data_IF_053419450249
#
_entry.id   IF_053419450249
#
_cell.length_a   1.000
_cell.length_b   1.000
_cell.length_c   1.000
_cell.angle_alpha   90.00
_cell.angle_beta   90.00
_cell.angle_gamma   90.00
#
_symmetry.space_group_name_H-M   'P 1'
#
loop_
_entity.id
_entity.type
_entity.pdbx_description
1 polymer ?
#
# COMPACT_ATOMS: atom_id res chain seq x y z
N UNK A 1 -14.76 23.03 -4.22
CA UNK A 1 -14.82 21.31 -3.25
C UNK A 1 -12.96 21.89 -3.04
N UNK A 2 -13.60 21.20 -1.25
CA UNK A 2 -12.21 21.02 -0.54
C UNK A 2 -10.67 20.33 -0.39
N UNK A 3 -10.09 20.75 -0.99
CA UNK A 3 -8.88 19.45 -1.53
C UNK A 3 -8.20 19.60 0.01
N UNK A 4 -8.60 20.33 0.74
CA UNK A 4 -7.55 20.29 2.61
C UNK A 4 -8.76 18.86 3.29
N UNK A 5 -9.86 19.10 2.60
CA UNK A 5 -10.78 18.03 3.20
C UNK A 5 -10.44 16.80 2.70
N UNK A 6 -10.42 16.48 1.77
CA UNK A 6 -9.89 15.14 0.69
C UNK A 6 -8.29 14.41 1.28
N UNK A 7 -7.63 15.49 1.55
CA UNK A 7 -5.91 15.00 2.25
C UNK A 7 -6.16 14.81 3.66
N UNK A 8 -7.16 15.39 4.27
CA UNK A 8 -7.73 15.04 5.49
C UNK A 8 -8.23 13.63 5.41
N UNK A 9 -9.12 13.23 5.13
CA UNK A 9 -9.85 11.82 4.60
C UNK A 9 -8.52 10.85 4.29
N UNK A 10 -7.54 11.06 3.30
CA UNK A 10 -7.25 10.04 2.96
C UNK A 10 -5.31 10.52 3.49
N UNK A 11 -5.51 10.76 4.84
CA UNK A 11 -4.09 10.90 5.46
C UNK A 11 -3.13 10.14 5.76
N UNK A 12 -4.29 9.25 6.67
CA UNK A 12 -3.68 7.70 7.09
C UNK A 12 -2.86 6.97 5.93
N UNK A 13 -3.90 6.57 5.02
CA UNK A 13 -3.80 5.41 3.94
C UNK A 13 -2.35 6.38 3.16
N UNK A 14 -2.32 7.25 2.70
CA UNK A 14 -1.36 7.56 2.41
C UNK A 14 0.00 7.80 3.13
N UNK A 15 0.02 8.15 4.17
CA UNK A 15 1.34 7.96 4.98
C UNK A 15 1.47 6.31 5.12
N UNK A 16 0.89 5.78 5.55
CA UNK A 16 1.11 4.24 6.03
C UNK A 16 1.38 3.60 4.67
N UNK A 17 1.02 4.05 3.14
CA UNK A 17 1.30 3.63 1.94
C UNK A 17 2.80 4.02 1.71
N UNK A 18 2.98 5.28 2.26
CA UNK A 18 4.57 5.45 2.06
C UNK A 18 5.62 4.90 2.82
N UNK A 19 4.79 4.59 4.72
CA UNK A 19 6.16 3.78 5.05
C UNK A 19 6.57 2.60 4.92
N UNK A 20 5.10 1.66 4.30
CA UNK A 20 5.48 0.44 3.96
C UNK A 20 6.30 0.40 2.67
N UNK A 21 6.58 1.87 1.73
CA UNK A 21 7.65 1.37 0.52
C UNK A 21 8.84 2.00 1.57
N UNK A 22 8.94 2.61 1.78
CA UNK A 22 10.30 3.88 2.29
C UNK A 22 11.08 2.97 3.87
N UNK A 23 10.20 2.26 4.69
CA UNK A 23 10.30 1.67 5.59
C UNK A 23 11.26 2.12 6.96
N UNK A 24 11.22 3.55 6.74
CA UNK A 24 11.72 4.36 7.73
C UNK A 24 10.22 5.45 7.70
N UNK A 25 10.67 6.01 9.19
CA UNK A 25 9.31 6.84 9.45
C UNK A 25 9.78 8.30 9.28
N UNK A 26 10.69 8.83 9.25
CA UNK A 26 11.96 10.16 8.82
C UNK A 26 11.25 10.31 7.61
N UNK A 27 11.70 9.72 6.62
CA UNK A 27 11.78 9.53 5.33
C UNK A 27 10.21 9.49 5.02
N UNK A 28 9.27 8.98 5.49
CA UNK A 28 8.48 8.40 5.03
C UNK A 28 6.60 10.33 5.29
N UNK A 29 7.46 10.72 6.77
CA UNK A 29 7.38 12.17 7.45
C UNK A 29 7.59 12.85 5.95
N UNK A 30 8.89 12.93 5.44
CA UNK A 30 8.95 14.07 4.95
C UNK A 30 8.32 13.93 3.17
N UNK A 31 8.29 12.71 2.83
CA UNK A 31 7.86 12.53 1.60
C UNK A 31 5.97 12.48 1.58
N UNK A 32 5.42 12.61 2.56
CA UNK A 32 4.02 12.30 3.21
C UNK A 32 3.91 14.08 2.84
N UNK A 33 4.84 14.80 3.86
CA UNK A 33 4.65 16.39 3.88
C UNK A 33 4.49 16.84 2.57
N UNK A 34 5.80 17.08 1.82
CA UNK A 34 5.95 16.60 0.09
C UNK A 34 5.07 16.28 -0.59
N UNK A 35 4.18 15.37 -0.60
CA UNK A 35 3.01 14.78 -1.26
C UNK A 35 1.79 16.12 -0.86
N UNK A 36 1.91 16.41 0.36
CA UNK A 36 0.39 17.24 0.73
C UNK A 36 0.58 18.60 0.12
N UNK A 37 1.99 19.40 0.00
CA UNK A 37 2.42 20.47 -0.60
C UNK A 37 2.62 20.41 -2.28
N UNK A 38 2.70 19.52 -2.93
CA UNK A 38 2.36 19.31 -4.63
C UNK A 38 1.27 18.77 -4.93
N UNK A 39 0.42 18.44 -3.89
CA UNK A 39 -1.00 18.33 -4.29
C UNK A 39 -1.28 19.44 -4.11
N UNK A 40 -1.34 20.39 -2.89
CA UNK A 40 -1.82 21.91 -2.95
C UNK A 40 -1.53 22.22 -4.26
N UNK A 41 0.13 22.56 -4.54
CA UNK A 41 0.40 23.03 -5.43
C UNK A 41 -0.76 22.96 -6.98
N UNK A 42 -1.08 21.20 -7.47
CA UNK A 42 -1.46 20.65 -8.55
C UNK A 42 -3.00 21.13 -8.40
N UNK A 43 -3.81 21.68 -7.31
CA UNK A 43 -5.11 21.59 -7.23
C UNK A 43 -6.16 21.77 -8.11
N UNK A 44 -5.54 22.79 -8.94
CA UNK A 44 -5.80 23.53 -9.94
C UNK A 44 -6.07 22.12 -11.25
N UNK A 45 -5.07 21.29 -11.35
CA UNK A 45 -5.66 20.48 -12.28
C UNK A 45 -6.47 18.75 -12.36
N UNK A 46 -7.16 19.31 -11.24
CA UNK A 46 -8.06 18.21 -10.56
C UNK A 46 -9.44 18.52 -11.59
N UNK A 47 -9.56 17.70 -12.76
CA UNK A 47 -10.75 18.00 -13.88
C UNK A 47 -11.47 17.14 -13.23
N UNK A 48 -11.26 16.10 -12.29
CA UNK A 48 -12.77 15.25 -11.80
C UNK A 48 -12.85 15.32 -10.52
N UNK A 49 -13.59 15.59 -9.92
CA UNK A 49 -13.55 15.36 -8.18
C UNK A 49 -13.34 13.57 -8.20
N UNK A 50 -14.27 12.55 -8.57
CA UNK A 50 -14.19 11.09 -8.28
C UNK A 50 -12.43 10.38 -8.35
N UNK A 51 -11.81 11.32 -9.07
CA UNK A 51 -10.80 11.08 -9.37
C UNK A 51 -9.45 11.20 -7.88
N UNK A 52 -10.09 11.94 -7.21
CA UNK A 52 -9.27 13.15 -6.54
C UNK A 52 -8.31 11.97 -5.39
N UNK A 53 -8.87 10.50 -5.44
CA UNK A 53 -7.89 9.46 -4.71
C UNK A 53 -6.79 9.03 -5.52
N UNK A 54 -7.02 8.60 -6.51
CA UNK A 54 -6.25 7.87 -7.80
C UNK A 54 -5.37 9.02 -8.48
N UNK A 55 -5.74 9.93 -7.92
CA UNK A 55 -4.73 11.20 -8.20
C UNK A 55 -3.70 11.62 -7.20
N UNK A 56 -4.25 11.45 -5.63
CA UNK A 56 -3.49 11.93 -4.77
C UNK A 56 -2.20 10.77 -4.63
N UNK A 57 -3.11 9.23 -4.79
CA UNK A 57 -2.26 8.39 -5.12
C UNK A 57 -0.92 8.50 -6.44
N UNK A 58 -1.12 9.38 -7.44
CA UNK A 58 -0.36 9.36 -8.50
C UNK A 58 0.86 10.34 -7.75
N UNK A 59 0.79 11.34 -7.30
CA UNK A 59 1.60 12.45 -6.50
C UNK A 59 2.39 11.57 -5.73
N UNK A 60 1.89 10.77 -4.74
CA UNK A 60 2.62 9.80 -3.96
C UNK A 60 3.54 8.98 -4.50
N UNK A 61 3.26 8.40 -5.75
CA UNK A 61 3.91 7.42 -6.53
C UNK A 61 4.96 7.93 -7.15
N UNK A 62 5.04 8.79 -7.57
CA UNK A 62 5.72 10.21 -7.93
C UNK A 62 6.93 10.35 -7.16
N UNK A 63 6.29 10.91 -5.61
CA UNK A 63 7.22 11.43 -4.71
C UNK A 63 8.23 10.61 -4.00
N UNK A 64 7.86 9.37 -4.02
CA UNK A 64 8.48 7.84 -3.59
C UNK A 64 9.62 7.49 -4.39
N UNK A 65 9.21 7.66 -5.90
CA UNK A 65 9.79 7.41 -7.09
C UNK A 65 11.05 8.46 -7.04
N UNK A 66 10.72 9.98 -6.84
CA UNK A 66 11.77 10.85 -6.81
C UNK A 66 13.23 10.41 -5.78
N UNK A 67 12.52 10.19 -4.23
CA UNK A 67 13.00 10.19 -3.12
C UNK A 67 14.38 8.52 -3.70
N UNK A 68 13.85 7.64 -4.11
CA UNK A 68 14.44 6.10 -4.62
C UNK A 68 15.28 6.46 -5.36
N UNK A 69 14.95 8.05 -6.52
CA UNK A 69 16.28 8.67 -7.72
C UNK A 69 17.11 9.15 -6.49
N UNK A 70 16.83 9.81 -5.66
CA UNK A 70 17.92 10.71 -5.39
C UNK A 70 18.78 10.10 -4.04
N UNK A 71 18.35 9.18 -3.25
CA UNK A 71 19.19 7.80 -2.65
C UNK A 71 20.46 7.43 -3.28
N UNK A 72 19.54 6.72 -4.77
CA UNK A 72 20.87 6.14 -5.88
C UNK A 72 21.79 7.00 -6.40
N UNK A 73 21.62 8.38 -6.81
CA UNK A 73 22.04 9.38 -7.26
C UNK A 73 22.88 9.87 -6.03
N UNK A 74 22.86 9.57 -4.88
CA UNK A 74 23.91 10.07 -3.53
C UNK A 74 24.94 8.78 -3.47
N UNK A 75 23.81 8.03 -3.82
CA UNK A 75 25.46 6.52 -3.97
C UNK A 75 26.52 6.53 -4.93
N UNK A 76 26.18 6.84 -6.26
CA UNK A 76 27.37 7.75 -6.92
C UNK A 76 27.95 8.52 -6.54
N UNK A 77 27.76 9.47 -5.48
CA UNK A 77 28.91 10.56 -4.78
C UNK A 77 29.32 10.12 -4.11
N UNK A 78 29.25 9.10 -2.98
CA UNK A 78 29.70 8.48 -1.82
C UNK A 78 30.47 6.97 -1.86
N UNK A 79 30.73 6.84 -3.39
CA UNK A 79 32.19 5.60 -3.13
C UNK A 79 33.01 5.92 -3.33
N UNK A 80 33.81 6.15 -2.01
CA UNK A 80 35.46 6.45 -1.30
C UNK A 80 34.71 6.18 0.20
N UNK A 81 34.86 4.94 0.56
CA UNK A 81 34.82 4.23 1.51
C UNK A 81 33.98 4.08 2.66
N UNK A 82 33.72 2.70 2.82
CA UNK A 82 33.11 2.07 4.09
C UNK A 82 31.69 1.42 3.54
N UNK A 83 32.03 -0.09 3.52
CA UNK A 83 31.03 -1.36 3.88
C UNK A 83 31.01 -1.45 5.48
N UNK A 84 29.75 -1.20 5.83
CA UNK A 84 29.00 -2.57 6.35
C UNK A 84 27.47 -2.49 6.97
N UNK A 85 27.03 -3.43 7.17
CA UNK A 85 25.93 -4.08 7.58
C UNK A 85 25.03 -3.11 8.28
N UNK A 86 23.74 -3.05 8.70
CA UNK A 86 23.03 -4.42 9.26
C UNK A 86 21.43 -4.14 9.30
N UNK A 87 20.11 -4.87 9.08
CA UNK A 87 18.91 -4.39 9.64
C UNK A 87 18.16 -4.95 9.51
N UNK A 88 18.25 -6.63 9.35
CA UNK A 88 16.87 -7.26 9.13
C UNK A 88 16.24 -7.39 11.29
N UNK A 89 15.67 -6.11 11.15
CA UNK A 89 14.86 -6.31 12.43
C UNK A 89 13.43 -6.44 12.28
N UNK A 90 12.89 -7.26 12.41
CA UNK A 90 11.41 -7.35 12.98
C UNK A 90 10.64 -6.03 13.14
N UNK A 91 9.82 -5.53 12.84
CA UNK A 91 8.72 -5.17 12.67
C UNK A 91 7.39 -5.99 12.50
N UNK A 92 7.49 -7.43 13.20
CA UNK A 92 6.73 -8.08 13.42
C UNK A 92 5.34 -7.51 14.55
N UNK A 93 5.49 -6.54 15.12
CA UNK A 93 4.65 -5.97 16.12
C UNK A 93 4.04 -5.16 16.48
N UNK A 94 3.27 -4.78 15.13
CA UNK A 94 1.77 -3.76 15.17
C UNK A 94 0.60 -4.18 13.95
N UNK A 95 1.43 -5.82 13.47
CA UNK A 95 -0.15 -6.15 12.96
C UNK A 95 -0.76 -7.62 13.55
N UNK A 96 -0.13 -7.93 14.93
CA UNK A 96 -0.72 -9.01 15.28
C UNK A 96 -1.96 -9.37 15.51
N UNK A 97 -2.96 -8.67 15.95
CA UNK A 97 -4.71 -8.51 16.55
C UNK A 97 -5.32 -8.27 15.38
N UNK A 98 -5.16 -7.96 13.57
CA UNK A 98 -6.29 -7.50 12.93
C UNK A 98 -6.00 -8.00 12.07
N UNK A 99 -6.47 -9.21 11.19
CA UNK A 99 -7.62 -9.09 10.07
C UNK A 99 -7.84 -10.62 9.70
N UNK A 100 -8.82 -10.64 9.26
CA UNK A 100 -9.03 -12.22 8.90
C UNK A 100 -8.55 -11.66 7.43
N UNK A 101 -8.39 -10.81 6.45
CA UNK A 101 -7.52 -10.44 5.45
C UNK A 101 -6.22 -11.61 4.86
N UNK A 102 -5.34 -11.34 5.75
CA UNK A 102 -4.06 -12.12 6.24
C UNK A 102 -4.32 -13.89 5.53
N UNK A 103 -5.79 -14.55 5.96
CA UNK A 103 -6.06 -15.73 5.91
C UNK A 103 -6.46 -15.80 4.34
N UNK A 104 -7.04 -14.56 3.73
CA UNK A 104 -7.43 -14.72 2.64
C UNK A 104 -6.12 -14.38 1.59
N UNK A 105 -5.08 -13.52 2.08
CA UNK A 105 -4.44 -13.59 1.09
C UNK A 105 -3.28 -15.26 1.20
N UNK A 106 -3.13 -15.98 2.12
CA UNK A 106 -2.65 -16.85 2.28
C UNK A 106 -3.19 -18.30 1.52
N UNK A 107 -4.42 -18.16 1.32
CA UNK A 107 -5.72 -19.09 0.56
C UNK A 107 -5.61 -18.58 -1.14
N UNK A 108 -4.65 -17.37 -1.38
CA UNK A 108 -4.21 -17.48 -2.58
C UNK A 108 -3.53 -18.62 -3.65
N UNK A 109 -3.58 -18.53 -4.53
CA UNK A 109 -2.92 -19.21 -5.37
C UNK A 109 -1.05 -19.02 -5.52
N UNK A 110 -0.62 -19.91 -5.32
CA UNK A 110 0.55 -19.45 -5.21
C UNK A 110 1.05 -18.48 -6.17
N UNK A 111 1.49 -18.49 -7.51
CA UNK A 111 2.09 -17.19 -8.08
C UNK A 111 0.90 -16.13 -8.54
N UNK A 112 -0.14 -15.83 -7.58
CA UNK A 112 -0.91 -14.73 -6.98
C UNK A 112 -0.35 -14.37 -5.73
N UNK A 113 -0.49 -15.17 -4.78
CA UNK A 113 0.49 -15.00 -3.54
C UNK A 113 1.53 -14.05 -3.76
N UNK A 114 2.48 -14.64 -3.67
CA UNK A 114 4.05 -13.92 -4.40
C UNK A 114 3.51 -12.66 -4.97
N UNK A 115 3.17 -12.26 -6.38
CA UNK A 115 2.71 -10.93 -6.67
C UNK A 115 2.14 -10.04 -5.12
N UNK A 116 0.95 -10.47 -5.00
CA UNK A 116 0.72 -9.61 -4.06
C UNK A 116 1.21 -9.71 -3.10
N UNK A 117 1.86 -10.22 -2.27
CA UNK A 117 3.17 -10.49 -1.08
C UNK A 117 4.19 -8.90 -1.52
N UNK A 118 4.47 -9.12 -2.89
CA UNK A 118 5.80 -8.54 -2.94
C UNK A 118 5.66 -7.37 -3.45
N UNK A 119 4.50 -6.86 -3.72
CA UNK A 119 3.88 -5.26 -3.86
C UNK A 119 3.60 -4.35 -2.64
N UNK A 120 2.47 -5.97 -2.27
CA UNK A 120 1.48 -5.01 -1.07
C UNK A 120 2.19 -5.61 0.17
N UNK A 121 2.55 -6.73 1.00
CA UNK A 121 3.66 -6.57 2.17
C UNK A 121 4.43 -6.20 2.13
N UNK A 122 5.71 -6.46 1.11
CA UNK A 122 7.03 -6.15 0.78
C UNK A 122 7.46 -4.66 0.53
N UNK A 123 6.65 -4.12 -0.18
CA UNK A 123 6.16 -2.61 -0.71
C UNK A 123 7.52 -2.43 -2.22
N UNK A 124 7.43 -3.57 -2.55
CA UNK A 124 8.04 -3.11 -3.51
C UNK A 124 7.09 -3.12 -4.76
N UNK A 125 7.75 -2.01 -5.85
CA UNK A 125 6.98 -2.03 -6.93
C UNK A 125 7.05 -3.34 -8.25
N UNK A 126 5.91 -2.66 -9.26
CA UNK A 126 5.31 -4.05 -9.91
C UNK A 126 6.42 -4.16 -11.02
N UNK A 127 7.69 -3.39 -11.15
CA UNK A 127 8.71 -3.58 -12.46
C UNK A 127 9.72 -4.35 -10.96
N UNK A 128 10.08 -4.01 -9.93
CA UNK A 128 11.07 -5.03 -9.60
C UNK A 128 10.39 -6.16 -9.17
N UNK A 129 9.08 -6.03 -8.88
CA UNK A 129 8.60 -7.49 -8.56
C UNK A 129 8.51 -8.52 -10.23
N UNK A 130 8.15 -7.97 -11.19
CA UNK A 130 8.48 -8.49 -12.52
C UNK A 130 10.12 -9.03 -12.73
N UNK A 131 11.00 -8.28 -12.23
CA UNK A 131 12.20 -8.32 -12.39
C UNK A 131 12.58 -9.65 -11.53
N UNK A 132 12.29 -9.83 -9.83
CA UNK A 132 12.30 -10.37 -9.10
C UNK A 132 11.80 -11.75 -9.56
N UNK A 133 10.99 -12.20 -10.10
CA UNK A 133 9.75 -13.50 -10.15
C UNK A 133 10.00 -13.74 -11.51
N UNK A 134 11.48 -12.75 -12.43
CA UNK A 134 11.13 -13.34 -13.65
C UNK A 134 10.35 -13.46 -14.56
N UNK A 135 9.34 -12.53 -14.68
CA UNK A 135 7.96 -12.55 -15.47
C UNK A 135 7.91 -11.49 -15.59
N UNK A 136 7.29 -11.02 -17.23
CA UNK A 136 6.99 -9.66 -17.66
C UNK A 136 6.03 -8.64 -16.31
N UNK A 137 6.23 -7.80 -16.65
CA UNK A 137 5.42 -6.41 -16.06
C UNK A 137 3.78 -6.85 -16.63
N UNK A 138 3.72 -7.02 -17.88
CA UNK A 138 2.01 -7.45 -18.05
C UNK A 138 1.85 -8.54 -17.37
N UNK A 139 2.80 -9.41 -17.02
CA UNK A 139 1.96 -10.42 -16.61
C UNK A 139 1.57 -10.31 -15.09
N UNK A 140 3.05 -9.33 -14.22
CA UNK A 140 2.56 -8.88 -12.86
C UNK A 140 1.11 -8.41 -12.74
N UNK A 141 0.82 -7.40 -13.70
CA UNK A 141 -0.39 -6.77 -14.02
C UNK A 141 -1.76 -7.74 -13.68
N UNK A 142 -1.89 -8.40 -15.05
CA UNK A 142 -2.88 -9.25 -14.77
C UNK A 142 -2.72 -9.95 -13.38
N UNK A 143 -1.44 -10.79 -12.87
CA UNK A 143 -1.95 -11.82 -11.51
C UNK A 143 -2.30 -10.96 -10.13
N UNK A 144 -1.74 -9.60 -10.72
CA UNK A 144 -2.35 -8.37 -9.09
C UNK A 144 -4.13 -8.05 -9.75
N UNK A 145 -4.40 -8.58 -11.17
CA UNK A 145 -5.85 -7.90 -10.96
C UNK A 145 -6.43 -8.91 -10.68
N UNK A 146 -6.36 -10.30 -11.11
CA UNK A 146 -7.36 -11.76 -10.23
C UNK A 146 -6.76 -11.84 -9.28
N UNK A 147 -5.41 -11.57 -8.43
CA UNK A 147 -5.86 -11.37 -6.92
C UNK A 147 -6.29 -10.43 -6.29
N UNK A 148 -6.33 -9.35 -7.02
CA UNK A 148 -7.40 -8.47 -6.01
C UNK A 148 -8.98 -8.94 -6.49
N UNK A 149 -9.77 -9.59 -7.52
CA UNK A 149 -10.81 -9.91 -8.27
C UNK A 149 -11.23 -11.32 -6.95
N UNK A 150 -9.76 -11.98 -6.50
CA UNK A 150 -10.35 -14.09 -5.83
C UNK A 150 -10.17 -12.74 -3.89
N UNK A 151 -9.26 -11.74 -3.79
CA UNK A 151 -9.60 -11.43 -2.43
C UNK A 151 -11.00 -10.68 -2.34
N UNK A 152 -11.63 -9.81 -2.87
CA UNK A 152 -12.40 -8.95 -3.28
C UNK A 152 -13.83 -10.16 -2.92
N UNK A 153 -13.39 -11.29 -3.62
CA UNK A 153 -14.78 -12.00 -3.53
C UNK A 153 -14.93 -12.68 -2.24
N UNK A 154 -14.03 -13.22 -1.59
CA UNK A 154 -13.52 -13.93 -0.18
C UNK A 154 -14.00 -13.01 0.43
N UNK A 155 -13.76 -12.40 0.20
CA UNK A 155 -13.81 -10.47 1.79
C UNK A 155 -15.58 -10.27 1.62
N UNK A 156 -15.80 -10.21 0.44
CA UNK A 156 -17.19 -10.50 0.45
C UNK A 156 -18.11 -10.99 1.29
N UNK A 157 -17.62 -12.60 0.85
CA UNK A 157 -18.02 -13.40 1.20
C UNK A 157 -18.19 -14.05 2.73
N UNK A 158 -17.11 -14.17 3.53
CA UNK A 158 -16.91 -14.03 4.69
C UNK A 158 -17.61 -12.92 5.66
N UNK A 159 -17.38 -11.65 5.11
CA UNK A 159 -17.22 -10.51 5.80
C UNK A 159 -18.65 -9.80 5.43
N UNK A 160 -19.13 -9.93 4.74
CA UNK A 160 -20.91 -9.14 4.21
C UNK A 160 -20.72 -8.17 3.91
N UNK A 161 -19.49 -7.30 3.93
CA UNK A 161 -19.46 -5.79 3.95
C UNK A 161 -20.04 -5.71 2.47
N UNK A 162 -20.83 -4.02 2.47
CA UNK A 162 -21.13 -3.86 1.48
C UNK A 162 -20.85 -2.49 1.25
N UNK A 163 -20.60 -1.97 -0.07
CA UNK A 163 -19.96 -0.93 -0.74
C UNK A 163 -21.15 0.21 -0.55
N UNK A 164 -21.28 1.63 0.34
CA UNK A 164 -21.95 2.34 0.14
C UNK A 164 -21.85 3.61 -0.95
N UNK A 165 -23.06 3.91 -0.97
CA UNK A 165 -23.05 4.87 -2.23
C UNK A 165 -22.11 6.03 -1.64
N UNK A 166 -21.44 6.15 -1.04
CA UNK A 166 -20.01 6.89 -0.99
C UNK A 166 -18.72 5.87 -1.44
N UNK A 167 -18.74 4.86 -1.57
CA UNK A 167 -17.57 4.30 -1.87
C UNK A 167 -16.66 3.62 -0.76
N UNK A 168 -17.46 3.74 0.95
CA UNK A 168 -17.38 3.06 1.69
C UNK A 168 -17.36 1.79 1.92
N UNK A 169 -17.00 1.24 3.03
CA UNK A 169 -17.07 -0.24 3.51
C UNK A 169 -17.87 0.11 4.20
N UNK A 170 -19.48 -0.49 4.13
CA UNK A 170 -20.17 -0.33 5.52
C UNK A 170 -21.45 -1.70 5.89
N UNK A 171 -21.26 -1.98 7.06
CA UNK A 171 -22.13 -3.62 7.35
C UNK A 171 -21.21 -3.98 8.79
N UNK A 172 -21.54 -4.66 9.59
CA UNK A 172 -21.15 -5.38 10.65
C UNK A 172 -20.37 -6.67 9.88
N UNK A 173 -19.21 -7.50 10.50
CA UNK A 173 -18.82 -8.36 10.68
C UNK A 173 -19.61 -9.36 11.11
N UNK A 174 -20.14 -10.29 10.35
CA UNK A 174 -20.86 -11.18 10.68
C UNK A 174 -20.31 -12.53 10.27
N UNK A 175 -19.11 -12.60 10.43
CA UNK A 175 -18.04 -13.49 9.66
C UNK A 175 -17.58 -14.37 11.33
N UNK A 176 -18.36 -15.56 11.64
CA UNK A 176 -17.37 -16.50 12.74
C UNK A 176 -15.86 -16.49 12.54
N UNK A 177 -15.76 -16.62 11.68
CA UNK A 177 -13.93 -15.99 11.29
C UNK A 177 -13.23 -15.24 12.03
N UNK A 178 -13.92 -13.41 12.05
CA UNK A 178 -13.77 -12.76 12.75
C UNK A 178 -14.40 -12.42 14.16
N UNK A 179 -15.21 -13.10 14.45
CA UNK A 179 -15.94 -12.84 15.94
C UNK A 179 -14.99 -13.82 16.95
N UNK A 180 -13.88 -15.09 16.36
CA UNK A 180 -13.18 -15.85 16.76
C UNK A 180 -11.72 -14.82 17.60
N UNK A 181 -11.20 -13.76 16.45
CA UNK A 181 -10.01 -13.18 16.33
C UNK A 181 -10.26 -11.49 17.52
N UNK A 182 -11.59 -11.36 17.64
CA UNK A 182 -12.49 -9.99 18.19
C UNK A 182 -12.33 -10.44 19.40
N UNK A 183 -12.10 -11.39 20.15
CA UNK A 183 -12.74 -11.91 21.95
C UNK A 183 -11.37 -12.69 22.23
N UNK A 184 -10.21 -12.98 22.24
CA UNK A 184 -9.71 -14.32 22.60
C UNK A 184 -9.79 -14.71 24.09
N UNK A 185 -11.10 -14.28 24.68
CA UNK A 185 -10.93 -14.40 25.97
C UNK A 185 -12.86 -14.70 26.02
N UNK A 186 -13.06 -16.18 26.37
CA UNK A 186 -14.32 -16.34 26.80
C UNK A 186 -14.10 -17.87 27.02
#
# INVERSE_FOLDING_TARGET
MDLNRSIGQFKNEIYFFILRKVKDEHHAKDIFQNTCLRALENAAQIKNPDKIRAWLYQITRNQISDFFKRQRGQFISVQQDVIDNTGDQEMHSIHQDCCCFDNFIQELPESYKDVVTQIYLRGRSQKETADLLHITLANVKIKVSRAKSILKTKFNECCHYQIDANGKLAGEPDCARCHSILNPLS
#
